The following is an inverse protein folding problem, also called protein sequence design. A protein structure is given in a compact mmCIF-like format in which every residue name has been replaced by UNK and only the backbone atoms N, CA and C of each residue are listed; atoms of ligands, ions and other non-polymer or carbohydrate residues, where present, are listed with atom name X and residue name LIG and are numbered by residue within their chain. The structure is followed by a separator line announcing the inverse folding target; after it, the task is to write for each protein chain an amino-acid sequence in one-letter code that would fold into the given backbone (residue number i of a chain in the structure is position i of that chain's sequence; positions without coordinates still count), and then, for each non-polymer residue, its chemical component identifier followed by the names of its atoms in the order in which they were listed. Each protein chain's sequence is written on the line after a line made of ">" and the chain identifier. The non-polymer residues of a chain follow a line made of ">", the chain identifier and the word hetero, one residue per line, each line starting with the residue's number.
data_IF_718357788105
#
_entry.id   IF_718357788105
#
_cell.length_a   1.000
_cell.length_b   1.000
_cell.length_c   1.000
_cell.angle_alpha   90.00
_cell.angle_beta   90.00
_cell.angle_gamma   90.00
#
_symmetry.space_group_name_H-M   'P 1'
#
loop_
_entity.id
_entity.type
_entity.pdbx_description
1 polymer ?
#
# COMPACT_ATOMS: atom_id res chain seq x y z
N UNK A 1 16.11 -22.86 -67.69
CA UNK A 1 16.28 -22.12 -66.42
C UNK A 1 14.83 -22.45 -65.95
N UNK A 2 14.87 -23.61 -65.01
CA UNK A 2 13.34 -23.86 -64.72
C UNK A 2 13.42 -23.17 -63.18
N UNK A 3 12.26 -22.19 -62.64
CA UNK A 3 11.94 -21.75 -61.53
C UNK A 3 11.05 -22.43 -60.40
N UNK A 4 11.67 -22.65 -60.12
CA UNK A 4 10.82 -23.75 -58.46
C UNK A 4 10.06 -22.68 -58.08
N UNK A 5 8.65 -22.16 -57.51
CA UNK A 5 8.46 -21.91 -56.84
C UNK A 5 7.71 -22.80 -55.34
N UNK A 6 8.24 -22.48 -54.26
CA UNK A 6 7.89 -22.96 -52.81
C UNK A 6 6.84 -22.01 -52.32
N UNK A 7 5.57 -22.52 -52.00
CA UNK A 7 4.97 -21.37 -50.91
C UNK A 7 5.14 -21.30 -49.69
N UNK A 8 5.88 -20.64 -48.90
CA UNK A 8 5.91 -20.31 -47.63
C UNK A 8 4.46 -20.20 -46.53
N UNK A 9 4.36 -21.34 -45.90
CA UNK A 9 2.98 -21.52 -45.31
C UNK A 9 3.15 -20.25 -43.63
N UNK A 10 2.95 -19.31 -43.69
CA UNK A 10 2.56 -18.46 -42.35
C UNK A 10 1.73 -19.42 -41.28
N UNK A 11 2.33 -20.36 -40.44
CA UNK A 11 1.21 -20.46 -38.94
C UNK A 11 1.04 -19.07 -38.47
N UNK A 12 -0.16 -18.52 -38.45
CA UNK A 12 -0.38 -17.62 -37.76
C UNK A 12 -0.40 -18.54 -36.04
N UNK A 13 0.37 -18.28 -35.03
CA UNK A 13 0.35 -18.79 -33.49
C UNK A 13 -0.77 -17.64 -33.12
N UNK A 14 -2.19 -17.95 -32.70
CA UNK A 14 -3.25 -17.82 -31.88
C UNK A 14 -2.75 -17.96 -30.68
N UNK A 15 -2.56 -17.05 -29.87
CA UNK A 15 -1.76 -17.52 -28.28
C UNK A 15 -3.63 -16.46 -27.73
N UNK A 16 -3.96 -17.20 -27.43
CA UNK A 16 -4.95 -17.23 -26.55
C UNK A 16 -5.11 -16.02 -25.81
N UNK A 17 -5.13 -14.49 -25.45
CA UNK A 17 -5.01 -13.48 -24.49
C UNK A 17 -5.90 -14.38 -23.52
N UNK A 18 -5.60 -14.71 -22.38
CA UNK A 18 -5.43 -14.97 -21.08
C UNK A 18 -6.20 -14.14 -20.72
N UNK A 19 -7.16 -13.31 -20.35
CA UNK A 19 -7.58 -12.27 -19.40
C UNK A 19 -7.31 -12.85 -17.86
N UNK A 20 -6.58 -12.16 -17.38
CA UNK A 20 -6.47 -12.36 -16.06
C UNK A 20 -7.73 -12.09 -15.40
N UNK A 21 -8.29 -13.27 -15.05
CA UNK A 21 -10.13 -12.97 -14.23
C UNK A 21 -9.93 -12.22 -12.99
N UNK A 22 -10.90 -10.90 -12.66
CA UNK A 22 -10.74 -10.45 -11.50
C UNK A 22 -11.15 -11.39 -10.33
N UNK A 23 -10.65 -11.23 -9.15
CA UNK A 23 -10.99 -12.23 -8.24
C UNK A 23 -10.62 -12.18 -7.17
N UNK A 24 -11.09 -13.20 -6.14
CA UNK A 24 -10.30 -13.75 -5.17
C UNK A 24 -9.98 -15.26 -5.15
N UNK A 25 -8.44 -16.00 -5.13
CA UNK A 25 -8.61 -17.31 -5.00
C UNK A 25 -7.66 -17.99 -3.62
N UNK A 26 -8.52 -18.08 -2.98
CA UNK A 26 -8.05 -19.50 -1.77
C UNK A 26 -6.79 -19.95 -2.25
N UNK A 27 -5.24 -20.19 -1.79
CA UNK A 27 -4.50 -20.83 -2.54
C UNK A 27 -4.01 -21.18 -0.36
N UNK A 28 -4.03 -22.60 -0.38
CA UNK A 28 -3.30 -23.30 0.99
C UNK A 28 -4.43 -22.10 2.40
N UNK A 29 -3.28 -21.23 2.73
CA UNK A 29 -3.68 -20.54 3.66
C UNK A 29 -4.29 -18.85 3.56
N UNK A 30 -3.80 -18.74 2.05
CA UNK A 30 -3.22 -17.55 1.61
C UNK A 30 -4.53 -16.76 0.60
N UNK A 31 -4.53 -15.76 0.49
CA UNK A 31 -6.23 -15.75 -0.04
C UNK A 31 -4.70 -14.29 -1.23
N UNK A 32 -4.95 -15.00 -2.36
CA UNK A 32 -4.82 -14.28 -3.77
C UNK A 32 -5.45 -13.36 -4.41
N UNK A 33 -5.18 -12.28 -4.26
CA UNK A 33 -6.36 -11.00 -5.08
C UNK A 33 -5.69 -10.73 -6.84
N UNK A 34 -6.72 -10.81 -7.40
CA UNK A 34 -6.23 -10.78 -8.58
C UNK A 34 -7.00 -9.44 -9.30
N UNK A 35 -6.81 -8.40 -9.77
CA UNK A 35 -7.29 -6.92 -9.72
C UNK A 35 -8.08 -7.12 -11.28
N UNK A 36 -7.12 -8.21 -12.21
CA UNK A 36 -7.58 -8.26 -13.93
C UNK A 36 -7.30 -6.96 -14.46
N UNK A 37 -6.08 -6.44 -13.90
CA UNK A 37 -5.56 -5.14 -14.54
C UNK A 37 -3.78 -5.25 -14.46
N UNK A 38 -3.34 -6.40 -14.11
CA UNK A 38 -2.02 -6.82 -14.00
C UNK A 38 -1.32 -6.55 -12.43
N UNK A 39 -2.47 -6.07 -11.76
CA UNK A 39 -1.77 -6.36 -9.98
C UNK A 39 -2.41 -7.41 -9.39
N UNK A 40 -1.83 -8.34 -8.96
CA UNK A 40 -2.05 -9.77 -8.05
C UNK A 40 -1.31 -9.76 -7.00
N UNK A 41 -1.95 -9.90 -5.48
CA UNK A 41 -1.86 -9.83 -4.42
C UNK A 41 -2.20 -10.88 -4.06
N UNK A 42 -0.81 -11.27 -2.75
CA UNK A 42 -0.96 -12.72 -1.71
C UNK A 42 -1.63 -11.77 -0.17
N UNK A 43 -2.30 -12.29 0.18
CA UNK A 43 -2.35 -11.73 1.93
C UNK A 43 -2.36 -13.61 2.63
N UNK A 44 -1.86 -13.40 3.70
CA UNK A 44 -1.48 -14.30 4.34
C UNK A 44 -2.38 -14.94 5.24
N UNK A 45 -3.15 -15.59 5.01
CA UNK A 45 -4.65 -15.85 6.11
C UNK A 45 -4.94 -16.28 7.32
N UNK A 46 -3.28 -16.53 8.30
CA UNK A 46 -2.96 -16.69 9.56
C UNK A 46 -2.82 -15.17 10.42
N UNK A 47 -2.70 -13.96 9.53
CA UNK A 47 -1.89 -12.85 10.25
C UNK A 47 -2.19 -11.68 9.56
N UNK A 48 -2.87 -11.86 8.05
CA UNK A 48 -3.09 -10.83 7.33
C UNK A 48 -1.69 -10.06 6.68
N UNK A 49 -0.50 -10.25 6.82
CA UNK A 49 0.41 -9.97 6.22
C UNK A 49 0.18 -10.19 4.63
N UNK A 50 0.69 -9.45 3.95
CA UNK A 50 0.65 -9.08 2.34
C UNK A 50 2.19 -9.35 2.20
N UNK A 51 1.93 -10.60 1.14
CA UNK A 51 3.41 -11.36 0.96
C UNK A 51 3.76 -11.79 -0.28
N UNK A 52 2.63 -11.36 -0.89
CA UNK A 52 3.40 -10.93 -2.85
C UNK A 52 2.43 -9.50 -3.05
N UNK A 53 2.95 -8.79 -4.05
CA UNK A 53 2.53 -7.82 -4.67
C UNK A 53 3.38 -7.87 -6.04
N UNK A 54 2.70 -8.18 -7.13
CA UNK A 54 2.75 -8.68 -8.70
C UNK A 54 2.20 -7.68 -9.70
N UNK A 55 3.22 -6.81 -9.86
CA UNK A 55 2.42 -6.30 -10.81
C UNK A 55 3.18 -6.20 -12.43
N UNK A 56 1.82 -6.63 -13.51
CA UNK A 56 2.49 -7.55 -14.71
C UNK A 56 3.91 -8.57 -14.61
N UNK A 57 3.85 -9.56 -13.91
CA UNK A 57 4.85 -10.64 -13.36
C UNK A 57 5.84 -10.14 -12.42
N UNK A 58 6.27 -8.67 -12.42
CA UNK A 58 7.21 -8.10 -11.45
C UNK A 58 6.98 -8.01 -10.10
N UNK A 59 7.78 -9.12 -9.06
CA UNK A 59 7.40 -9.21 -7.60
C UNK A 59 7.75 -7.48 -7.10
N UNK A 60 6.62 -6.94 -6.49
CA UNK A 60 7.30 -5.53 -5.66
C UNK A 60 7.54 -5.63 -4.10
N UNK A 61 6.62 -6.58 -3.67
CA UNK A 61 6.99 -6.90 -2.19
C UNK A 61 8.22 -7.56 -1.93
N UNK A 62 9.06 -6.97 -0.83
CA UNK A 62 10.42 -7.54 -0.46
C UNK A 62 9.94 -8.85 -0.11
N UNK A 63 10.94 -9.55 0.17
CA UNK A 63 10.88 -11.53 0.45
C UNK A 63 11.35 -11.60 2.31
N UNK A 64 11.97 -10.74 2.83
CA UNK A 64 12.38 -10.86 3.96
C UNK A 64 11.98 -10.40 5.00
N UNK A 65 10.85 -8.96 4.93
CA UNK A 65 10.13 -9.17 5.37
C UNK A 65 8.99 -8.53 4.83
N UNK A 66 7.22 -8.43 5.29
CA UNK A 66 6.32 -8.34 4.49
C UNK A 66 5.45 -6.84 4.70
N UNK A 67 5.04 -6.17 3.95
CA UNK A 67 3.94 -5.35 3.94
C UNK A 67 2.63 -5.53 5.27
N UNK A 68 2.34 -4.47 5.83
CA UNK A 68 1.78 -4.83 7.53
C UNK A 68 1.44 -3.72 7.52
N UNK A 69 0.28 -3.74 9.21
CA UNK A 69 0.29 -2.67 9.69
C UNK A 69 0.93 -3.04 11.15
N UNK A 70 1.35 -1.75 11.71
CA UNK A 70 2.19 -1.68 12.42
C UNK A 70 3.87 -2.08 12.42
N UNK A 71 3.65 -3.48 12.86
CA UNK A 71 4.56 -4.09 12.95
C UNK A 71 4.52 -5.91 12.81
N UNK A 72 3.62 -5.76 12.22
CA UNK A 72 2.86 -7.37 11.88
C UNK A 72 1.51 -7.30 12.95
N UNK A 73 0.78 -8.17 12.84
CA UNK A 73 -0.60 -8.08 13.86
C UNK A 73 -0.67 -9.43 14.59
N UNK A 74 0.56 -10.28 14.02
CA UNK A 74 1.08 -11.59 14.82
C UNK A 74 0.12 -12.36 14.29
N UNK A 75 -1.23 -12.28 14.64
CA UNK A 75 -2.34 -13.48 14.53
C UNK A 75 -3.73 -12.69 14.29
N UNK A 76 -4.24 -13.13 13.12
CA UNK A 76 -5.41 -12.39 13.07
C UNK A 76 -6.71 -13.40 12.33
N UNK A 77 -7.85 -12.78 12.73
CA UNK A 77 -9.21 -13.83 11.69
C UNK A 77 -8.99 -13.08 10.28
N UNK A 78 -8.70 -13.71 8.96
CA UNK A 78 -8.76 -13.11 7.66
C UNK A 78 -9.68 -14.01 6.93
N UNK A 79 -10.54 -13.04 6.23
CA UNK A 79 -11.79 -13.68 5.51
C UNK A 79 -11.83 -12.67 4.30
N UNK A 80 -12.55 -13.10 3.06
CA UNK A 80 -12.74 -12.56 1.85
C UNK A 80 -13.92 -12.59 1.51
N UNK A 81 -14.86 -11.45 0.82
CA UNK A 81 -15.47 -11.54 -0.10
C UNK A 81 -15.58 -10.93 -1.53
N UNK A 82 -16.11 -10.91 -2.37
CA UNK A 82 -16.30 -10.75 -3.81
C UNK A 82 -17.77 -10.12 -3.80
N UNK A 83 -18.26 -8.58 -4.33
CA UNK A 83 -19.00 -8.51 -4.82
C UNK A 83 -19.40 -6.86 -6.01
N UNK A 84 -19.95 -7.18 -6.76
CA UNK A 84 -19.92 -5.76 -7.62
C UNK A 84 -19.03 -5.49 -8.11
N UNK A 85 -17.93 -6.55 -8.54
CA UNK A 85 -16.53 -6.39 -8.96
C UNK A 85 -15.31 -5.71 -8.12
N UNK A 86 -15.64 -5.71 -6.73
CA UNK A 86 -14.92 -4.95 -5.75
C UNK A 86 -14.56 -6.71 -4.90
N UNK A 87 -13.46 -7.12 -4.33
CA UNK A 87 -13.18 -7.76 -3.16
C UNK A 87 -12.15 -7.37 -2.63
N UNK A 88 -13.30 -7.26 -1.12
CA UNK A 88 -12.55 -7.24 0.34
C UNK A 88 -11.83 -8.15 1.00
N UNK A 89 -11.03 -7.99 1.54
CA UNK A 89 -10.02 -8.77 2.55
C UNK A 89 -10.38 -8.08 3.92
N UNK A 90 -10.78 -9.13 4.90
CA UNK A 90 -10.87 -8.38 6.22
C UNK A 90 -9.98 -8.87 7.13
N UNK A 91 -9.13 -8.27 8.09
CA UNK A 91 -8.26 -8.79 8.48
C UNK A 91 -8.63 -8.38 10.35
N UNK A 92 -8.83 -8.85 11.08
CA UNK A 92 -9.75 -8.75 12.30
C UNK A 92 -8.77 -9.58 13.65
N UNK A 93 -8.63 -8.58 14.10
CA UNK A 93 -8.00 -9.14 15.60
C UNK A 93 -8.78 -8.52 16.82
N UNK A 94 -8.98 -8.39 18.28
CA UNK A 94 -9.81 -8.03 19.33
C UNK A 94 -10.11 -6.50 19.23
N UNK A 95 -8.82 -5.85 18.72
CA UNK A 95 -8.65 -4.46 18.45
C UNK A 95 -8.79 -3.74 17.10
N UNK A 96 -7.99 -4.55 16.41
CA UNK A 96 -8.43 -4.04 15.02
C UNK A 96 -8.88 -4.25 14.22
N UNK A 97 -9.89 -4.03 13.03
CA UNK A 97 -10.26 -4.73 11.30
C UNK A 97 -9.42 -3.78 10.79
N UNK A 98 -9.09 -4.18 9.86
CA UNK A 98 -7.80 -3.70 8.74
C UNK A 98 -8.45 -3.91 7.45
N UNK A 99 -8.40 -3.28 6.44
CA UNK A 99 -9.37 -4.17 5.20
C UNK A 99 -8.40 -3.67 4.19
N UNK A 100 -8.28 -4.72 2.95
CA UNK A 100 -7.21 -4.19 1.95
C UNK A 100 -8.56 -4.64 1.11
N UNK A 101 -8.94 -3.74 -0.12
CA UNK A 101 -9.80 -3.61 -0.76
C UNK A 101 -9.27 -3.49 -2.47
N UNK A 102 -9.83 -3.92 -3.40
CA UNK A 102 -9.45 -4.40 -5.38
C UNK A 102 -10.67 -4.18 -5.60
N UNK A 103 -10.80 -2.88 -6.75
CA UNK A 103 -11.62 -3.20 -7.79
C UNK A 103 -11.30 -3.65 -8.87
N UNK A 104 -12.23 -4.65 -9.94
CA UNK A 104 -11.96 -5.28 -10.99
C UNK A 104 -11.28 -3.74 -11.88
N UNK A 105 -10.12 -3.85 -12.39
CA UNK A 105 -9.56 -3.10 -13.84
C UNK A 105 -8.84 -2.16 -13.01
N UNK A 106 -8.59 -2.09 -11.58
CA UNK A 106 -7.66 -1.28 -11.02
C UNK A 106 -6.33 -1.94 -10.28
N UNK A 107 -4.59 -1.38 -10.58
CA UNK A 107 -3.79 -1.49 -10.09
C UNK A 107 -3.76 -0.45 -8.71
N UNK A 108 -4.70 -0.67 -7.68
CA UNK A 108 -4.87 0.16 -6.71
C UNK A 108 -5.34 -0.95 -5.57
N UNK A 109 -4.69 -0.87 -4.21
CA UNK A 109 -5.02 -1.75 -2.86
C UNK A 109 -5.70 -0.43 -2.05
N UNK A 110 -6.94 -0.17 -2.08
CA UNK A 110 -7.58 0.75 -1.05
C UNK A 110 -7.60 0.06 0.07
N UNK A 111 -7.24 1.13 1.38
CA UNK A 111 -6.92 0.61 2.25
C UNK A 111 -7.64 0.97 3.27
N UNK A 112 -8.24 0.38 4.68
CA UNK A 112 -9.40 1.16 5.89
C UNK A 112 -8.46 0.59 6.96
N UNK A 113 -8.14 1.24 8.21
CA UNK A 113 -8.14 0.51 9.32
C UNK A 113 -8.82 0.75 10.67
N UNK A 114 -9.98 0.14 11.07
CA UNK A 114 -10.61 0.27 12.02
C UNK A 114 -9.79 0.08 13.68
N UNK A 115 -9.89 0.85 14.28
CA UNK A 115 -8.79 0.18 15.61
C UNK A 115 -10.02 0.81 17.17
N UNK A 116 -10.29 -0.18 17.97
CA UNK A 116 -11.40 0.51 18.79
C UNK A 116 -9.94 0.82 20.34
N UNK A 117 -8.86 0.43 19.92
CA UNK A 117 -7.45 1.10 21.26
C UNK A 117 -6.40 0.81 20.31
N UNK A 118 -5.58 1.72 20.94
CA UNK A 118 -4.22 2.27 20.27
C UNK A 118 -3.32 1.37 20.40
N UNK A 119 -2.67 0.62 19.59
CA UNK A 119 -1.63 -0.06 19.72
C UNK A 119 -0.57 -0.04 20.93
N UNK A 120 0.06 -1.40 21.26
CA UNK A 120 0.77 -1.11 22.89
C UNK A 120 1.74 -0.71 22.22
N UNK A 121 2.54 -0.44 21.57
CA UNK A 121 3.58 0.42 20.61
C UNK A 121 3.32 1.90 20.90
N UNK A 122 1.88 2.37 20.75
CA UNK A 122 2.05 3.71 20.82
C UNK A 122 1.92 4.44 19.43
N UNK A 123 2.22 3.60 18.10
CA UNK A 123 1.61 4.01 16.95
C UNK A 123 0.97 3.06 16.42
N UNK A 124 0.25 3.99 15.41
CA UNK A 124 -0.25 2.90 14.53
C UNK A 124 -0.41 3.38 12.79
N UNK A 125 0.83 2.41 12.01
CA UNK A 125 1.35 2.71 10.60
C UNK A 125 0.88 1.43 9.96
N UNK A 126 0.69 2.23 8.45
CA UNK A 126 1.01 1.00 7.52
C UNK A 126 2.21 1.11 6.95
N UNK A 127 2.79 -0.53 6.68
CA UNK A 127 4.16 -0.22 6.25
C UNK A 127 4.07 -1.13 4.86
N UNK A 128 4.07 -0.83 3.87
CA UNK A 128 4.73 -1.32 2.46
C UNK A 128 6.03 -1.86 2.28
N UNK A 129 6.64 -2.85 2.41
CA UNK A 129 7.79 -2.81 2.44
C UNK A 129 8.18 -3.72 1.07
N UNK A 130 8.68 -2.75 0.30
CA UNK A 130 8.89 -3.10 -0.91
C UNK A 130 10.58 -3.36 -1.43
N UNK A 131 10.49 -4.31 -2.50
CA UNK A 131 12.21 -4.91 -2.69
C UNK A 131 12.41 -3.78 -3.08
N UNK A 132 13.45 -2.96 -2.75
CA UNK A 132 14.60 -2.52 -2.82
C UNK A 132 15.15 -2.33 -4.29
N UNK A 133 15.87 -3.50 -4.93
CA UNK A 133 15.83 -3.57 -6.37
C UNK A 133 14.68 -3.58 -7.61
N UNK A 134 13.89 -3.72 -7.32
CA UNK A 134 12.79 -3.47 -8.07
C UNK A 134 11.93 -2.15 -8.26
N UNK A 135 12.09 -1.43 -6.95
CA UNK A 135 11.87 0.17 -6.82
C UNK A 135 13.13 1.04 -5.95
N UNK A 136 14.00 1.13 -6.10
CA UNK A 136 15.15 2.05 -5.99
C UNK A 136 15.12 3.14 -5.27
N UNK A 137 14.11 4.19 -6.16
CA UNK A 137 14.25 5.57 -6.28
C UNK A 137 12.93 6.23 -5.43
N UNK A 138 13.04 5.68 -3.86
CA UNK A 138 12.49 6.51 -2.84
C UNK A 138 12.98 7.79 -2.57
N UNK A 139 12.89 8.60 -1.80
CA UNK A 139 13.11 9.67 -1.14
C UNK A 139 14.95 9.99 -0.66
N UNK A 140 15.45 10.64 -1.59
CA UNK A 140 17.03 10.49 -1.15
C UNK A 140 17.24 10.63 0.24
N UNK A 141 16.59 12.15 1.14
CA UNK A 141 16.90 12.52 2.13
C UNK A 141 16.78 11.17 3.44
N UNK A 142 15.97 9.93 3.24
CA UNK A 142 15.95 8.94 3.81
C UNK A 142 16.41 7.34 3.52
N UNK A 143 17.64 7.66 2.12
CA UNK A 143 18.09 6.62 2.30
C UNK A 143 19.09 6.08 2.84
N UNK A 144 19.37 5.54 3.52
CA UNK A 144 20.23 4.74 4.38
C UNK A 144 21.32 3.71 4.23
N UNK A 145 21.09 3.18 3.02
CA UNK A 145 21.68 2.55 2.84
C UNK A 145 23.33 2.43 2.98
N UNK A 146 24.10 1.38 3.87
CA UNK A 146 24.98 1.29 3.38
C UNK A 146 25.78 2.57 4.96
N UNK A 147 24.28 3.09 5.78
CA UNK A 147 24.98 4.09 6.04
C UNK A 147 25.27 3.39 7.60
N UNK A 148 26.21 4.78 8.64
CA UNK A 148 26.52 4.23 9.75
C UNK A 148 25.94 5.52 11.19
N UNK A 149 25.13 4.69 11.71
CA UNK A 149 23.97 5.50 12.98
C UNK A 149 24.80 6.64 13.57
N UNK A 150 24.17 7.91 13.54
CA UNK A 150 25.22 8.61 14.19
C UNK A 150 24.17 9.49 15.24
N UNK A 151 23.07 9.19 15.61
CA UNK A 151 21.98 9.57 16.45
C UNK A 151 21.13 8.62 16.51
N UNK A 152 20.74 7.92 17.61
CA UNK A 152 19.78 6.71 17.94
C UNK A 152 20.10 5.65 17.20
N UNK A 153 19.05 4.95 16.10
CA UNK A 153 19.04 4.42 15.49
C UNK A 153 18.42 4.44 14.22
N UNK A 154 17.98 5.71 13.94
CA UNK A 154 17.06 6.48 12.80
C UNK A 154 18.09 7.61 11.95
N UNK A 155 19.17 7.86 12.73
CA UNK A 155 19.76 9.19 11.79
C UNK A 155 21.46 8.02 11.66
N UNK A 156 21.89 8.36 10.57
CA UNK A 156 22.68 7.56 9.47
C UNK A 156 23.24 8.55 9.15
N UNK A 157 24.56 8.45 8.79
CA UNK A 157 25.87 9.40 8.19
C UNK A 157 25.93 8.47 6.94
N UNK A 158 25.60 8.82 5.50
CA UNK A 158 25.74 8.26 4.22
C UNK A 158 26.53 8.62 3.54
N UNK A 159 27.96 8.41 2.95
CA UNK A 159 29.16 8.98 2.08
C UNK A 159 28.86 10.44 2.95
N UNK A 160 29.18 10.75 3.97
CA UNK A 160 29.31 12.40 4.92
C UNK A 160 28.08 12.82 4.55
N UNK A 161 26.89 12.37 4.59
CA UNK A 161 25.55 13.07 4.57
C UNK A 161 24.77 12.91 5.09
N UNK A 162 23.81 13.37 6.18
CA UNK A 162 22.96 12.91 7.36
C UNK A 162 21.71 12.42 6.43
N UNK A 163 21.42 11.21 7.08
CA UNK A 163 20.40 10.67 6.31
C UNK A 163 18.98 10.38 7.21
N UNK A 164 17.67 10.34 7.45
CA UNK A 164 16.77 9.81 8.63
C UNK A 164 15.48 9.62 7.95
N UNK A 165 15.02 8.48 7.94
CA UNK A 165 13.50 8.24 7.83
C UNK A 165 12.72 9.49 8.02
N UNK A 166 12.61 10.08 8.60
CA UNK A 166 12.10 11.65 9.05
C UNK A 166 12.34 12.31 8.41
N UNK A 167 13.40 12.40 7.71
CA UNK A 167 13.57 13.42 6.43
C UNK A 167 13.20 13.21 5.39
N UNK A 168 12.01 12.40 5.35
CA UNK A 168 11.20 11.81 3.74
C UNK A 168 9.98 12.87 4.70
N UNK A 169 9.77 13.01 5.65
CA UNK A 169 8.39 13.88 5.96
C UNK A 169 7.62 14.94 5.17
N UNK A 170 6.69 14.99 4.94
CA UNK A 170 5.55 16.09 5.07
C UNK A 170 4.30 16.31 6.18
N UNK A 171 4.26 18.12 5.80
CA UNK A 171 3.37 18.31 6.77
C UNK A 171 1.54 17.21 6.09
N UNK A 172 0.98 16.88 7.26
CA UNK A 172 -0.16 15.83 6.25
C UNK A 172 -1.31 16.84 5.67
N UNK A 173 -1.34 18.28 5.52
CA UNK A 173 -2.08 19.04 5.11
C UNK A 173 -1.39 19.06 3.27
N UNK A 174 -0.21 18.77 2.95
CA UNK A 174 0.53 19.00 2.08
C UNK A 174 1.23 17.40 1.57
N UNK A 175 0.39 16.20 2.55
CA UNK A 175 1.01 14.84 2.18
C UNK A 175 0.11 14.11 1.68
N UNK A 176 -0.07 14.13 0.05
CA UNK A 176 -1.35 13.30 -0.37
C UNK A 176 -0.94 12.10 -1.16
N UNK A 177 0.40 12.81 -1.64
CA UNK A 177 0.89 11.49 -2.61
C UNK A 177 2.73 11.36 -1.95
N UNK A 178 3.60 9.85 -1.73
CA UNK A 178 4.60 9.82 -1.48
C UNK A 178 4.63 8.29 -1.73
N UNK A 179 5.99 7.76 -2.19
CA UNK A 179 5.97 6.55 -2.61
C UNK A 179 7.67 6.03 -3.40
N UNK A 180 7.63 5.24 -3.83
CA UNK A 180 9.20 4.63 -4.26
C UNK A 180 8.98 4.02 -5.97
N UNK A 181 9.97 4.57 -7.20
CA UNK A 181 9.71 4.24 -8.49
C UNK A 181 10.89 3.49 -8.22
N UNK A 182 11.29 2.94 -9.56
CA UNK A 182 11.78 1.88 -10.36
C UNK A 182 11.86 1.77 -12.06
N UNK A 183 12.61 1.14 -12.40
CA UNK A 183 12.22 1.21 -14.43
C UNK A 183 10.76 0.17 -14.58
N UNK A 184 9.88 1.22 -15.05
CA UNK A 184 8.42 0.55 -15.75
C UNK A 184 7.42 0.67 -14.67
N UNK A 185 7.65 0.61 -13.20
CA UNK A 185 6.87 0.51 -12.26
C UNK A 185 7.03 1.58 -11.21
N UNK A 186 6.10 1.95 -10.45
CA UNK A 186 5.70 2.82 -9.38
C UNK A 186 4.97 2.61 -8.12
N UNK A 187 5.00 2.45 -6.20
CA UNK A 187 4.32 1.81 -5.83
C UNK A 187 4.32 3.07 -4.97
N UNK A 188 3.11 3.81 -4.44
CA UNK A 188 2.86 5.35 -3.56
C UNK A 188 1.81 5.07 -3.01
N UNK A 189 1.61 5.23 -1.84
CA UNK A 189 0.81 5.12 -0.99
C UNK A 189 -0.23 7.11 -1.30
N UNK A 190 -1.39 7.04 -1.10
CA UNK A 190 -2.62 7.81 -1.39
C UNK A 190 -3.32 8.18 -0.41
N UNK A 191 -3.09 9.39 0.29
CA UNK A 191 -3.73 9.85 1.45
C UNK A 191 -4.66 11.17 1.43
N UNK A 192 -5.38 10.97 0.93
CA UNK A 192 -6.60 12.05 0.16
C UNK A 192 -6.84 12.90 1.74
N UNK A 193 -7.21 13.78 1.29
CA UNK A 193 -7.18 14.78 2.53
C UNK A 193 -8.13 14.42 3.42
N UNK A 194 -9.22 13.51 3.09
CA UNK A 194 -9.89 13.08 4.16
C UNK A 194 -9.90 11.95 4.81
N UNK A 195 -8.59 10.92 4.80
CA UNK A 195 -7.70 10.28 4.78
C UNK A 195 -6.69 10.75 6.57
N UNK A 196 -6.84 11.72 6.77
CA UNK A 196 -6.48 11.94 8.02
C UNK A 196 -7.03 12.55 9.03
N UNK A 197 -8.62 12.18 8.88
CA UNK A 197 -9.35 12.82 10.01
C UNK A 197 -9.66 12.20 11.34
N UNK A 198 -8.55 11.11 11.46
CA UNK A 198 -8.37 9.94 12.93
C UNK A 198 -7.03 10.57 12.83
N UNK A 199 -6.14 10.74 12.47
CA UNK A 199 -4.76 11.00 12.62
C UNK A 199 -4.68 12.65 13.50
N UNK A 200 -3.41 12.29 14.46
CA UNK A 200 -3.47 13.12 15.80
C UNK A 200 -2.25 14.31 15.35
N UNK A 201 -2.29 15.49 15.90
CA UNK A 201 -1.26 16.58 15.36
C UNK A 201 -2.01 17.82 14.95
N UNK A 202 -2.91 17.61 13.87
CA UNK A 202 -3.36 18.73 12.97
C UNK A 202 -3.07 18.12 11.85
N UNK A 203 -3.28 19.94 11.03
CA UNK A 203 -2.81 19.93 9.93
C UNK A 203 -1.22 19.93 9.63
N UNK A 204 -0.23 20.39 10.07
CA UNK A 204 0.95 20.62 10.41
C UNK A 204 1.83 19.67 11.15
N UNK A 205 1.47 18.54 11.78
CA UNK A 205 2.00 17.23 12.14
C UNK A 205 2.60 16.98 10.67
N UNK A 206 4.07 15.93 11.12
CA UNK A 206 4.70 15.30 9.88
C UNK A 206 4.90 13.79 10.28
N UNK A 207 4.96 13.26 9.49
CA UNK A 207 5.86 12.09 10.09
C UNK A 207 6.62 11.18 8.50
N UNK A 208 6.91 10.15 9.37
CA UNK A 208 7.49 9.31 8.23
C UNK A 208 6.95 8.86 6.95
N UNK A 209 7.46 9.28 6.00
CA UNK A 209 7.28 8.38 4.49
C UNK A 209 7.65 7.68 3.47
N UNK A 210 8.98 7.65 3.88
CA UNK A 210 9.79 6.71 3.26
C UNK A 210 11.00 6.23 3.88
N UNK A 211 11.70 5.10 3.94
CA UNK A 211 12.88 4.50 4.09
C UNK A 211 13.32 4.06 3.12
N UNK A 212 14.79 4.38 2.50
CA UNK A 212 15.62 3.30 1.96
C UNK A 212 16.68 2.73 2.66
N UNK A 213 16.40 1.28 2.16
CA UNK A 213 17.58 0.94 3.12
C UNK A 213 18.17 -0.51 2.30
N UNK A 214 17.98 -1.87 2.88
CA UNK A 214 18.29 -3.49 2.24
C UNK A 214 16.53 -3.34 1.52
N UNK A 215 15.19 -2.76 2.30
CA UNK A 215 14.14 -3.08 1.41
C UNK A 215 13.77 -1.17 1.27
N UNK A 216 12.91 -1.43 0.11
CA UNK A 216 12.43 0.02 0.03
C UNK A 216 10.62 0.63 1.14
N UNK A 217 11.29 0.94 1.76
CA UNK A 217 9.87 1.01 2.74
C UNK A 217 9.16 2.39 2.43
N UNK A 218 7.77 2.37 2.55
CA UNK A 218 6.80 3.38 1.84
C UNK A 218 5.30 3.37 3.14
N UNK A 219 5.20 4.47 3.75
CA UNK A 219 4.87 4.74 4.87
C UNK A 219 3.36 4.92 4.71
N UNK A 220 2.20 5.11 5.94
CA UNK A 220 1.48 5.86 6.47
C UNK A 220 1.39 5.67 8.05
N UNK A 221 2.13 6.70 8.80
CA UNK A 221 1.61 7.01 10.02
C UNK A 221 0.38 7.38 10.15
N UNK A 222 -0.59 6.61 10.57
CA UNK A 222 -1.91 7.42 11.06
C UNK A 222 -1.86 8.12 12.34
N UNK A 223 -0.60 7.52 13.19
CA UNK A 223 -0.76 7.96 14.60
C UNK A 223 1.10 8.22 14.78
N UNK A 224 1.62 8.73 15.96
CA UNK A 224 2.83 8.39 16.56
C UNK A 224 2.88 9.16 17.08
N UNK A 225 3.90 8.81 18.21
CA UNK A 225 4.52 10.55 19.34
C UNK A 225 5.74 10.76 18.81
N UNK A 226 5.55 10.94 17.37
CA UNK A 226 7.01 11.96 17.00
C UNK A 226 6.25 13.25 17.02
N UNK A 227 6.84 13.70 18.24
CA UNK A 227 6.27 15.73 18.16
C UNK A 227 5.22 15.82 18.37
N UNK A 228 4.42 14.79 18.74
CA UNK A 228 2.73 14.36 19.05
C UNK A 228 2.68 15.71 20.33
N UNK A 229 1.13 15.98 19.74
CA UNK A 229 0.94 17.44 20.15
C UNK A 229 -1.14 17.42 20.66
N UNK A 230 -1.79 16.32 20.07
CA UNK A 230 -2.88 16.06 20.53
C UNK A 230 -3.10 14.55 20.96
N UNK A 231 -4.11 13.84 21.78
CA UNK A 231 -4.27 12.83 22.21
C UNK A 231 -4.87 11.71 21.01
N UNK A 232 -4.35 10.31 20.75
CA UNK A 232 -4.75 9.32 19.80
C UNK A 232 -6.43 8.74 19.56
N UNK A 233 -6.48 9.42 18.54
CA UNK A 233 -8.18 9.31 18.08
C UNK A 233 -8.66 7.42 17.97
N UNK A 234 -9.54 7.03 18.24
CA UNK A 234 -10.13 5.79 18.05
C UNK A 234 -10.62 5.77 16.86
N UNK A 235 -11.42 4.79 16.29
CA UNK A 235 -12.30 4.72 15.12
C UNK A 235 -11.81 4.21 13.57
N UNK A 236 -12.08 4.77 12.56
CA UNK A 236 -11.85 4.14 11.15
C UNK A 236 -10.89 5.28 10.81
N UNK A 237 -9.60 4.83 10.35
CA UNK A 237 -8.58 5.45 10.03
C UNK A 237 -8.20 5.17 8.23
N UNK A 238 -8.19 6.05 7.22
CA UNK A 238 -8.51 6.32 5.99
C UNK A 238 -9.79 6.92 5.77
N UNK A 239 -10.30 6.43 4.76
CA UNK A 239 -9.30 5.69 3.56
C UNK A 239 -7.79 5.96 2.84
N UNK A 240 -7.45 5.35 2.36
CA UNK A 240 -6.07 5.50 2.01
C UNK A 240 -5.62 4.20 1.13
N UNK A 241 -4.87 4.35 0.38
CA UNK A 241 -4.28 3.48 -0.83
C UNK A 241 -2.53 2.94 -1.00
N UNK A 242 -2.55 1.65 -1.38
CA UNK A 242 -1.48 1.39 -2.12
C UNK A 242 -1.48 1.17 -3.41
N UNK A 243 -1.49 2.02 -4.46
CA UNK A 243 -1.24 2.25 -5.45
C UNK A 243 -0.05 1.89 -6.56
N UNK A 244 -0.18 0.75 -7.28
CA UNK A 244 0.46 0.93 -8.76
C UNK A 244 0.44 0.96 -9.51
N UNK A 245 1.67 2.19 -10.14
CA UNK A 245 1.76 2.64 -11.67
C UNK A 245 2.82 1.87 -12.41
N UNK A 246 2.80 2.12 -13.96
CA UNK A 246 4.07 2.15 -14.82
C UNK A 246 5.16 3.47 -14.28
N UNK A 247 5.41 3.84 -13.56
CA UNK A 247 6.55 4.46 -12.69
C UNK A 247 5.88 6.22 -12.50
N UNK A 248 4.71 6.51 -13.05
CA UNK A 248 4.73 7.94 -12.63
C UNK A 248 3.73 7.94 -11.58
N UNK A 249 3.62 8.98 -11.07
CA UNK A 249 2.95 9.75 -9.39
C UNK A 249 1.76 9.46 -9.99
N UNK A 250 0.87 8.83 -9.62
CA UNK A 250 -0.52 9.33 -9.08
C UNK A 250 -1.09 10.72 -8.78
N UNK A 251 -2.63 10.83 -9.09
CA UNK A 251 -3.16 11.64 -8.71
C UNK A 251 -3.76 11.43 -6.87
N UNK A 252 -3.11 12.56 -6.05
CA UNK A 252 -3.58 12.68 -4.73
C UNK A 252 -5.06 12.52 -4.58
N UNK A 253 -5.81 12.90 -5.57
CA UNK A 253 -7.40 12.35 -5.62
C UNK A 253 -7.74 11.12 -5.96
N UNK A 254 -8.30 10.31 -4.39
CA UNK A 254 -8.77 8.94 -4.67
C UNK A 254 -10.37 8.82 -4.39
N UNK A 255 -10.55 8.56 -5.50
CA UNK A 255 -12.54 8.09 -5.19
C UNK A 255 -12.76 6.96 -4.47
N UNK A 256 -13.27 7.07 -3.71
CA UNK A 256 -13.71 6.17 -2.20
C UNK A 256 -14.81 5.86 -2.39
N UNK A 257 -15.91 6.44 -3.12
CA UNK A 257 -16.86 6.91 -3.01
C UNK A 257 -17.62 5.34 -2.56
N UNK A 258 -17.16 4.28 -3.25
CA UNK A 258 -17.99 2.67 -3.09
C UNK A 258 -17.88 2.18 -1.74
N UNK A 259 -16.93 2.80 -0.63
CA UNK A 259 -16.61 2.36 0.76
C UNK A 259 -18.18 2.77 1.27
N UNK A 260 -18.96 3.47 0.65
CA UNK A 260 -20.28 3.85 1.78
C UNK A 260 -21.44 2.34 1.66
N UNK A 261 -21.30 1.62 0.34
CA UNK A 261 -21.96 0.53 0.71
C UNK A 261 -20.82 -0.96 0.85
N UNK A 262 -19.90 -1.10 1.79
CA UNK A 262 -19.16 -1.95 2.01
C UNK A 262 -19.53 -2.33 3.54
N UNK A 263 -19.78 -1.34 4.08
CA UNK A 263 -20.71 -1.88 5.55
C UNK A 263 -19.03 -1.92 6.48
N UNK A 264 -18.16 -0.95 6.11
CA UNK A 264 -16.68 -0.94 6.76
C UNK A 264 -16.76 -0.27 8.48
N UNK A 265 -16.08 -1.60 9.68
CA UNK A 265 -16.75 -1.18 10.64
C UNK A 265 -15.65 0.04 11.05
N UNK A 266 -16.55 1.21 11.51
CA UNK A 266 -16.55 3.01 11.73
C UNK A 266 -16.40 3.70 11.10
N UNK A 267 -16.84 3.12 9.34
CA UNK A 267 -16.70 4.04 8.13
C UNK A 267 -17.89 4.84 8.22
N UNK A 268 -17.64 6.18 8.56
CA UNK A 268 -18.87 7.33 7.95
C UNK A 268 -19.07 7.35 6.90
N UNK A 269 -20.40 6.56 6.22
CA UNK A 269 -20.88 7.21 4.48
C UNK A 269 -20.74 8.50 4.54
N UNK A 270 -20.47 8.96 2.94
CA UNK A 270 -20.55 10.54 2.65
C UNK A 270 -22.18 10.76 2.67
N UNK A 271 -22.93 10.20 2.47
CA UNK A 271 -24.55 10.78 2.85
C UNK A 271 -24.66 10.59 4.31
N UNK A 272 -24.22 10.25 5.35
CA UNK A 272 -24.36 11.07 6.44
C UNK A 272 -23.48 11.99 7.22
N UNK A 273 -22.37 12.08 6.35
CA UNK A 273 -21.77 13.66 6.31
C UNK A 273 -22.03 14.93 6.19
N UNK A 274 -21.69 16.21 6.85
CA UNK A 274 -22.39 17.65 6.62
C UNK A 274 -21.37 18.09 5.90
N UNK A 275 -20.34 17.75 4.97
CA UNK A 275 -19.28 18.37 4.12
C UNK A 275 -18.92 17.36 3.70
N UNK A 276 -19.29 16.83 2.04
CA UNK A 276 -18.24 15.73 1.56
C UNK A 276 -17.80 17.00 0.23
N UNK A 277 -16.62 16.59 -0.31
CA UNK A 277 -16.31 17.01 -1.36
C UNK A 277 -15.00 15.75 -1.79
N UNK A 278 -15.37 15.26 -2.73
CA UNK A 278 -14.75 14.22 -3.54
C UNK A 278 -13.44 14.64 -3.86
#
# INVERSE_FOLDING_TARGET
>A
MARIWAPLLAFLFYFPLAFAAFGVTKSGNNFVVDSGAGLVTTINGANGDLTSLKFNGKELQDSSKFTQLSSGLGSATVTSSVNNNIAVITIKTSTITHYYIVRSGTNTIYIGTFASAEPTVGELRFIARLSKSALPNGSPAADIQGGTAIEGSDVFLVNGQTRSKFYSSNRFINDQVHGATGSGVGAFVIVPGTGYESSSGGPFFRDIDNQGGDQQEVYFYMNSNHEQTESYRTGFFGPYALAVTTGSTPSGTLDTSFFDSLGLQGYVPCFRSRHCKG
#
